data_IF_803184296069
#
_entry.id   IF_803184296069
#
_cell.length_a   1.000
_cell.length_b   1.000
_cell.length_c   1.000
_cell.angle_alpha   90.00
_cell.angle_beta   90.00
_cell.angle_gamma   90.00
#
_symmetry.space_group_name_H-M   'P 1'
#
loop_
_entity.id
_entity.type
_entity.pdbx_description
1 polymer ?
#
# COMPACT_ATOMS: atom_id res chain seq x y z
N UNK A 1 4.26 16.26 -21.82
CA UNK A 1 3.84 16.76 -20.78
C UNK A 1 2.69 15.15 -20.65
N UNK A 2 3.12 14.54 -19.86
CA UNK A 2 2.11 13.24 -19.89
C UNK A 2 2.31 12.63 -18.47
N UNK A 3 0.78 12.00 -17.49
CA UNK A 3 1.09 11.82 -16.44
C UNK A 3 1.20 10.18 -16.84
N UNK A 4 1.59 9.85 -15.50
CA UNK A 4 1.95 8.35 -15.55
C UNK A 4 1.38 7.80 -14.36
N UNK A 5 0.64 6.86 -14.09
CA UNK A 5 0.10 6.68 -12.88
C UNK A 5 0.56 4.81 -12.19
N UNK A 6 1.03 4.74 -10.76
CA UNK A 6 1.78 3.64 -10.88
C UNK A 6 0.56 3.30 -9.35
N UNK A 7 0.85 2.21 -9.16
CA UNK A 7 0.38 1.69 -8.26
C UNK A 7 1.87 1.52 -6.82
N UNK A 8 1.13 1.96 -5.67
CA UNK A 8 2.23 2.16 -4.09
C UNK A 8 1.50 1.56 -3.06
N UNK A 9 2.73 0.39 -2.57
CA UNK A 9 2.26 0.07 -1.15
C UNK A 9 2.04 1.49 0.04
N UNK A 10 1.37 0.93 0.83
CA UNK A 10 1.56 2.47 1.76
C UNK A 10 2.25 1.12 3.52
N UNK A 11 2.84 2.71 4.24
CA UNK A 11 3.61 2.01 4.79
C UNK A 11 3.05 2.69 6.63
N UNK A 12 2.25 1.59 6.80
CA UNK A 12 1.07 1.69 8.25
C UNK A 12 2.43 1.99 9.71
N UNK A 13 2.19 2.99 10.38
CA UNK A 13 3.30 3.21 11.49
C UNK A 13 3.86 3.91 11.28
N UNK A 14 5.02 3.76 9.88
CA UNK A 14 5.88 4.68 9.11
C UNK A 14 5.95 5.88 9.57
N UNK A 15 7.17 6.43 9.75
CA UNK A 15 6.84 8.55 9.67
C UNK A 15 8.26 8.61 8.80
N UNK A 16 8.13 9.63 8.66
CA UNK A 16 9.53 10.56 7.89
C UNK A 16 10.69 10.45 8.64
N UNK A 17 11.69 9.82 8.90
CA UNK A 17 12.77 10.28 9.30
C UNK A 17 13.05 12.07 10.04
N UNK A 18 13.59 12.33 11.23
CA UNK A 18 13.93 13.47 12.03
C UNK A 18 14.83 13.43 12.31
N UNK A 19 15.52 14.87 12.47
CA UNK A 19 16.83 14.40 13.02
C UNK A 19 16.70 14.72 14.37
N UNK A 20 17.85 14.47 15.36
CA UNK A 20 17.58 14.52 17.16
C UNK A 20 16.39 14.44 17.94
N UNK A 21 16.04 13.08 16.90
CA UNK A 21 14.38 12.74 17.27
C UNK A 21 14.45 11.43 18.04
N UNK A 22 13.56 11.32 19.42
CA UNK A 22 14.37 10.09 19.94
C UNK A 22 13.31 8.88 19.50
N UNK A 23 13.61 7.72 18.94
CA UNK A 23 12.92 6.48 18.32
C UNK A 23 13.17 5.29 19.44
N UNK A 24 11.60 4.44 19.77
CA UNK A 24 12.17 3.22 20.62
C UNK A 24 12.28 2.09 19.82
N UNK A 25 12.63 1.03 20.32
CA UNK A 25 12.63 -0.43 19.38
C UNK A 25 11.63 -0.91 18.41
N UNK A 26 11.63 -0.76 17.21
CA UNK A 26 10.11 -1.67 16.21
C UNK A 26 9.92 0.01 15.72
N UNK A 27 10.34 1.66 16.02
CA UNK A 27 9.94 2.29 15.14
C UNK A 27 10.28 2.05 13.77
N UNK A 28 9.16 2.33 12.79
CA UNK A 28 9.43 2.67 11.33
C UNK A 28 10.00 3.86 11.25
N UNK A 29 10.97 3.96 9.63
CA UNK A 29 11.50 5.58 9.34
C UNK A 29 11.37 5.21 7.93
N UNK A 30 10.77 6.02 6.74
CA UNK A 30 11.24 6.19 5.66
C UNK A 30 12.56 7.26 5.80
N UNK A 31 13.04 7.66 4.55
CA UNK A 31 14.49 8.49 4.36
C UNK A 31 13.97 9.83 4.29
N UNK A 32 14.10 11.26 4.26
CA UNK A 32 13.83 12.28 3.73
C UNK A 32 13.21 12.11 2.54
N UNK A 33 14.16 11.86 1.52
CA UNK A 33 14.28 11.29 0.01
C UNK A 33 14.09 9.58 -0.03
N UNK A 34 12.69 9.68 -0.34
CA UNK A 34 12.43 7.72 -0.28
C UNK A 34 13.08 7.48 -1.21
N UNK A 35 13.64 6.20 -1.00
CA UNK A 35 14.48 5.49 -1.47
C UNK A 35 14.19 3.53 -2.00
N UNK A 36 12.74 3.34 -1.53
CA UNK A 36 12.11 2.42 -1.71
C UNK A 36 12.29 1.17 -0.46
N UNK A 37 13.02 1.40 0.32
CA UNK A 37 13.17 0.80 1.86
C UNK A 37 12.19 1.47 2.83
N UNK A 38 11.68 0.72 3.57
CA UNK A 38 12.55 1.04 5.52
C UNK A 38 12.65 0.71 6.38
N UNK A 39 13.06 1.81 7.50
CA UNK A 39 14.64 1.44 8.66
C UNK A 39 13.58 0.94 9.63
N UNK A 40 13.68 0.00 10.48
CA UNK A 40 13.28 -0.59 11.62
C UNK A 40 13.88 -0.34 12.55
N UNK A 41 13.90 0.64 13.95
CA UNK A 41 14.69 0.68 15.00
C UNK A 41 14.71 -0.38 15.54
N UNK A 42 16.25 -1.15 15.87
CA UNK A 42 16.73 -2.57 16.20
C UNK A 42 17.09 -1.81 17.59
N UNK A 43 17.82 -0.96 18.22
CA UNK A 43 18.29 -0.21 19.14
C UNK A 43 18.19 1.28 19.17
N UNK A 44 16.86 1.34 20.45
CA UNK A 44 15.99 2.71 20.90
C UNK A 44 17.18 3.59 20.98
N UNK A 45 17.15 5.36 20.46
CA UNK A 45 18.09 6.13 20.93
C UNK A 45 17.55 7.07 20.65
N UNK A 46 18.64 8.36 20.24
CA UNK A 46 18.16 9.27 19.76
C UNK A 46 18.73 9.44 18.34
N UNK A 47 18.59 10.26 17.05
CA UNK A 47 19.13 10.17 15.71
C UNK A 47 19.88 11.35 15.65
N UNK A 48 20.94 11.34 14.94
CA UNK A 48 21.73 11.99 14.90
C UNK A 48 21.30 13.13 14.13
N UNK A 49 22.08 14.70 14.36
CA UNK A 49 21.69 16.20 13.74
C UNK A 49 21.85 15.95 12.54
N UNK A 50 21.96 14.53 11.64
CA UNK A 50 22.05 14.61 9.85
C UNK A 50 21.38 12.77 9.58
N UNK A 51 21.11 13.18 8.42
CA UNK A 51 20.28 12.05 8.08
C UNK A 51 21.23 11.02 7.45
N UNK A 52 21.30 9.91 8.17
CA UNK A 52 22.36 9.13 7.60
C UNK A 52 22.46 8.52 6.54
N UNK A 53 23.37 8.08 5.77
CA UNK A 53 23.48 7.06 4.75
C UNK A 53 22.83 5.95 4.73
N UNK A 54 21.33 5.68 4.44
CA UNK A 54 20.96 4.61 4.34
C UNK A 54 20.90 3.50 3.31
N UNK A 55 21.33 1.96 4.07
CA UNK A 55 21.96 1.12 3.50
C UNK A 55 20.69 0.54 2.58
N UNK A 56 20.88 0.15 1.16
CA UNK A 56 19.67 -0.51 0.29
C UNK A 56 19.77 -2.27 0.11
N UNK A 57 20.65 -2.46 1.19
CA UNK A 57 20.38 -4.09 1.52
C UNK A 57 19.32 -4.61 2.43
N UNK A 58 18.40 -5.58 2.34
CA UNK A 58 17.87 -5.75 3.46
C UNK A 58 18.59 -6.62 4.61
N UNK A 59 18.23 -5.77 6.03
CA UNK A 59 18.51 -6.40 6.74
C UNK A 59 19.89 -6.51 7.24
N UNK A 60 20.75 -5.17 6.26
CA UNK A 60 22.04 -4.27 6.96
C UNK A 60 21.36 -3.04 7.67
N UNK A 61 22.49 -3.03 8.70
CA UNK A 61 22.26 -1.86 10.02
C UNK A 61 23.24 -0.99 9.67
N UNK A 62 22.61 0.61 9.92
CA UNK A 62 22.88 1.87 10.04
C UNK A 62 23.09 2.38 11.23
N UNK A 63 24.49 3.22 12.38
CA UNK A 63 23.95 3.57 13.18
C UNK A 63 23.74 5.01 12.80
N UNK A 64 23.02 5.81 13.65
CA UNK A 64 22.59 7.33 13.43
C UNK A 64 22.06 7.79 14.94
N UNK A 65 23.21 8.99 14.88
CA UNK A 65 22.90 9.02 16.69
C UNK A 65 23.65 8.29 17.93
N UNK A 66 22.16 8.04 18.90
CA UNK A 66 22.28 6.59 19.40
C UNK A 66 20.97 5.77 18.93
N UNK A 67 20.86 5.60 17.74
CA UNK A 67 19.87 4.68 17.30
C UNK A 67 20.48 3.59 16.38
N UNK A 68 20.30 2.63 16.19
CA UNK A 68 20.75 1.70 15.10
C UNK A 68 19.43 0.98 14.12
N UNK A 69 19.56 1.38 12.73
CA UNK A 69 18.42 1.20 12.42
C UNK A 69 18.81 0.08 11.39
N UNK A 70 17.95 -1.01 10.53
CA UNK A 70 18.10 -2.02 9.74
C UNK A 70 17.39 -1.83 8.48
N UNK A 71 17.84 -2.41 7.63
CA UNK A 71 17.17 -2.27 6.32
C UNK A 71 15.70 -3.00 6.01
N UNK A 72 14.80 -2.87 5.86
CA UNK A 72 13.12 -3.25 5.10
C UNK A 72 12.69 -2.69 4.29
N UNK A 73 12.27 -4.12 3.83
CA UNK A 73 11.24 -3.37 2.29
C UNK A 73 9.72 -3.24 2.49
N UNK A 74 8.71 -2.38 1.92
CA UNK A 74 7.78 -2.53 1.99
C UNK A 74 7.42 -3.64 1.39
N UNK A 75 5.85 -4.64 2.62
CA UNK A 75 5.67 -5.52 1.60
C UNK A 75 4.18 -5.59 1.73
N UNK A 76 3.81 -5.79 0.34
CA UNK A 76 2.54 -5.91 0.20
C UNK A 76 1.68 -6.92 1.16
N UNK A 77 1.58 -7.30 1.92
CA UNK A 77 0.92 -7.53 3.37
C UNK A 77 0.24 -6.84 3.95
N UNK A 78 1.72 -6.16 4.39
CA UNK A 78 1.65 -5.10 5.55
C UNK A 78 1.03 -3.64 4.94
N UNK A 79 0.38 -3.63 3.90
CA UNK A 79 0.00 -2.77 3.04
C UNK A 79 -1.65 -2.04 3.57
N UNK A 80 -1.39 -1.79 5.24
CA UNK A 80 -2.84 -1.42 5.82
C UNK A 80 -3.08 0.33 6.05
N UNK A 81 -2.49 1.10 5.24
CA UNK A 81 -2.63 2.49 5.15
C UNK A 81 -1.42 3.38 5.91
N UNK A 82 -1.49 4.53 6.48
CA UNK A 82 -0.37 5.39 6.60
C UNK A 82 0.52 5.98 5.57
N UNK A 83 1.57 6.42 5.65
CA UNK A 83 2.14 6.86 4.68
C UNK A 83 2.50 6.28 2.90
N UNK A 84 2.25 6.93 2.08
CA UNK A 84 2.60 6.30 1.03
C UNK A 84 4.04 5.64 0.69
N UNK A 85 4.28 4.39 0.18
CA UNK A 85 5.66 3.91 0.04
C UNK A 85 6.53 4.43 -0.99
N UNK A 86 7.45 4.25 -1.94
CA UNK A 86 8.30 4.51 -2.92
C UNK A 86 8.26 3.14 -3.39
N UNK A 87 8.10 2.44 -3.10
CA UNK A 87 8.35 0.80 -3.67
C UNK A 87 6.69 0.41 -4.46
N UNK A 88 7.24 0.78 -6.28
CA UNK A 88 6.06 0.23 -7.15
C UNK A 88 5.52 -1.05 -6.75
N UNK A 89 4.32 -1.41 -7.14
CA UNK A 89 3.52 -2.81 -6.80
C UNK A 89 4.28 -2.72 -8.20
N UNK A 90 5.04 -3.88 -9.05
CA UNK A 90 5.28 -3.95 -10.34
C UNK A 90 4.16 -4.59 -11.28
N UNK A 91 3.36 -5.35 -10.58
CA UNK A 91 1.98 -5.98 -11.20
C UNK A 91 0.82 -5.82 -10.12
N UNK A 92 0.08 -5.56 -10.79
CA UNK A 92 -1.48 -5.62 -10.10
C UNK A 92 -2.20 -6.98 -10.16
N UNK A 93 -1.66 -7.91 -9.81
CA UNK A 93 -2.01 -9.48 -9.82
C UNK A 93 -2.58 -9.19 -8.37
N UNK A 94 -3.38 -10.26 -8.06
CA UNK A 94 -4.17 -10.11 -6.49
C UNK A 94 -3.19 -11.05 -5.73
N UNK A 95 -2.59 -11.76 -5.79
CA UNK A 95 -1.43 -12.70 -5.32
C UNK A 95 -0.35 -12.09 -5.17
N UNK A 96 -0.07 -10.27 -5.60
CA UNK A 96 1.13 -9.53 -5.43
C UNK A 96 0.54 -8.28 -4.33
N UNK A 97 -0.81 -8.83 -3.73
CA UNK A 97 -1.59 -7.50 -2.88
C UNK A 97 -1.44 -7.90 -1.77
N UNK A 98 -2.44 -9.84 -1.97
CA UNK A 98 -2.42 -10.80 -0.58
C UNK A 98 -1.67 -11.84 -1.07
N UNK A 99 -1.61 -12.52 0.15
CA UNK A 99 -0.84 -13.62 0.45
C UNK A 99 -2.03 -14.77 0.29
N UNK A 100 -1.41 -16.01 0.14
CA UNK A 100 -2.22 -17.41 -0.37
C UNK A 100 -3.07 -17.62 0.46
N UNK A 101 -4.64 -17.79 0.44
CA UNK A 101 -5.68 -18.19 1.62
C UNK A 101 -5.14 -19.43 1.93
N UNK A 102 -5.40 -19.86 2.86
CA UNK A 102 -5.21 -20.79 3.88
C UNK A 102 -6.14 -21.76 3.98
N UNK A 103 -5.94 -23.20 4.25
CA UNK A 103 -7.42 -24.01 4.42
C UNK A 103 -8.35 -23.53 5.54
N UNK A 104 -7.84 -22.74 6.39
CA UNK A 104 -8.59 -22.71 7.52
C UNK A 104 -9.77 -21.19 7.11
N UNK A 105 -8.72 -20.57 6.63
CA UNK A 105 -9.76 -19.11 5.49
C UNK A 105 -10.55 -19.88 4.77
N UNK A 106 -10.24 -20.72 3.72
CA UNK A 106 -11.23 -21.03 2.96
C UNK A 106 -12.36 -21.91 3.34
N UNK A 107 -11.83 -22.48 4.32
CA UNK A 107 -13.20 -23.39 5.14
C UNK A 107 -13.87 -22.64 5.77
N UNK A 108 -13.61 -21.56 6.83
CA UNK A 108 -14.20 -20.46 7.41
C UNK A 108 -15.29 -19.54 6.44
N UNK A 109 -14.12 -18.97 5.66
CA UNK A 109 -14.41 -17.50 4.65
C UNK A 109 -13.89 -16.48 5.28
N UNK A 110 -13.40 -15.83 4.86
CA UNK A 110 -12.46 -14.78 5.20
C UNK A 110 -12.69 -13.46 4.49
N UNK A 111 -12.43 -12.33 5.09
CA UNK A 111 -12.63 -10.98 4.81
C UNK A 111 -11.51 -10.68 4.48
N UNK A 112 -10.18 -9.74 3.63
CA UNK A 112 -9.41 -9.22 4.04
C UNK A 112 -8.83 -7.52 3.35
N UNK A 113 -8.33 -6.69 4.11
CA UNK A 113 -7.99 -5.30 3.91
C UNK A 113 -6.42 -4.82 3.14
N UNK A 114 -6.50 -4.54 1.75
CA UNK A 114 -5.34 -3.95 1.45
C UNK A 114 -5.23 -2.01 1.08
N UNK A 115 -4.23 -1.38 1.83
CA UNK A 115 -4.53 0.17 1.16
C UNK A 115 -3.57 -0.06 -0.11
N UNK A 116 -3.79 0.57 -1.17
CA UNK A 116 -2.96 1.17 -2.47
C UNK A 116 -3.24 2.70 -2.49
N UNK A 117 -1.62 3.53 -2.78
CA UNK A 117 -2.18 4.74 -3.20
C UNK A 117 -1.60 4.46 -4.98
N UNK A 118 -2.54 5.28 -5.75
CA UNK A 118 -2.51 5.47 -7.17
C UNK A 118 -1.91 7.22 -7.26
N UNK A 119 -0.53 6.63 -7.77
CA UNK A 119 0.61 7.96 -7.80
C UNK A 119 0.72 8.43 -8.98
N UNK A 120 0.43 9.39 -9.13
CA UNK A 120 0.95 10.15 -10.70
C UNK A 120 2.06 10.93 -10.93
N UNK A 121 3.24 9.67 -10.96
CA UNK A 121 5.29 10.20 -11.44
C UNK A 121 4.77 10.65 -12.30
N UNK A 122 4.18 11.07 -13.08
CA UNK A 122 4.42 11.88 -14.31
C UNK A 122 4.90 13.74 -14.25
N UNK A 123 4.36 14.03 -15.63
CA UNK A 123 4.36 16.00 -15.15
C UNK A 123 3.25 16.50 -15.55
N UNK A 124 1.98 15.94 -15.92
CA UNK A 124 0.91 16.67 -16.13
C UNK A 124 0.00 15.63 -15.32
N UNK A 125 -1.16 16.65 -15.10
CA UNK A 125 -2.37 15.83 -14.19
C UNK A 125 -3.30 14.58 -14.89
N UNK A 126 -3.14 13.68 -14.05
CA UNK A 126 -4.20 12.34 -14.96
C UNK A 126 -5.37 13.02 -14.68
N UNK A 127 -6.21 12.83 -15.76
CA UNK A 127 -7.69 13.02 -16.06
C UNK A 127 -8.39 11.97 -15.73
N UNK A 128 -10.03 12.37 -16.09
CA UNK A 128 -10.99 10.77 -16.12
C UNK A 128 -10.43 9.60 -15.59
N UNK A 129 -9.75 9.59 -14.30
CA UNK A 129 -9.18 8.53 -13.34
C UNK A 129 -9.80 7.42 -13.39
N UNK A 130 -9.93 6.15 -13.62
CA UNK A 130 -10.84 4.95 -12.98
C UNK A 130 -10.11 3.97 -12.84
N UNK A 131 -10.38 3.08 -12.06
CA UNK A 131 -10.13 1.90 -11.54
C UNK A 131 -10.63 0.86 -11.59
N UNK A 132 -10.38 -0.79 -11.87
CA UNK A 132 -11.34 -1.84 -11.81
C UNK A 132 -10.64 -2.95 -12.00
N UNK A 133 -11.40 -4.04 -11.79
CA UNK A 133 -10.60 -5.66 -12.29
C UNK A 133 -10.87 -5.58 -13.54
N UNK A 134 -9.56 -5.70 -14.24
CA UNK A 134 -9.35 -5.91 -15.76
C UNK A 134 -9.45 -7.03 -15.81
N UNK A 135 -9.10 -8.08 -15.10
CA UNK A 135 -9.49 -9.65 -15.41
C UNK A 135 -10.19 -10.02 -13.63
N UNK A 136 -11.40 -11.01 -13.69
CA UNK A 136 -11.93 -11.25 -12.60
C UNK A 136 -10.99 -12.12 -11.96
N UNK A 137 -11.34 -12.89 -10.36
CA UNK A 137 -10.36 -14.26 -9.56
C UNK A 137 -10.57 -15.37 -10.61
N UNK A 138 -10.16 -15.94 -10.31
CA UNK A 138 -10.06 -17.52 -11.44
C UNK A 138 -10.78 -18.48 -10.48
N UNK A 139 -10.48 -18.10 -9.23
CA UNK A 139 -11.69 -18.84 -8.01
C UNK A 139 -13.21 -17.91 -8.22
N UNK A 140 -13.99 -18.67 -8.79
CA UNK A 140 -15.27 -18.37 -8.84
C UNK A 140 -16.10 -17.79 -6.51
N UNK A 141 -15.22 -18.55 -6.19
CA UNK A 141 -15.51 -18.29 -4.80
C UNK A 141 -14.44 -16.91 -4.10
N UNK A 142 -13.69 -16.18 -4.64
CA UNK A 142 -13.21 -15.41 -4.34
C UNK A 142 -13.67 -14.22 -5.35
N UNK A 143 -13.70 -12.74 -4.51
CA UNK A 143 -14.50 -11.70 -5.10
C UNK A 143 -13.20 -10.66 -4.46
N UNK A 144 -12.99 -9.44 -5.27
CA UNK A 144 -11.80 -8.53 -4.89
C UNK A 144 -13.09 -7.06 -5.02
N UNK A 145 -13.58 -6.57 -4.66
CA UNK A 145 -13.94 -5.29 -3.92
C UNK A 145 -13.52 -4.11 -4.06
N UNK A 146 -13.03 -3.18 -4.73
CA UNK A 146 -12.82 -1.50 -4.57
C UNK A 146 -13.34 -0.36 -3.95
N UNK A 147 -12.75 0.51 -2.72
CA UNK A 147 -12.87 1.39 -1.91
C UNK A 147 -12.10 2.58 -2.42
N UNK A 148 -12.41 4.01 -2.39
CA UNK A 148 -11.99 4.91 -2.72
C UNK A 148 -12.28 5.90 -1.07
N UNK A 149 -10.46 6.33 -0.24
CA UNK A 149 -10.51 6.68 0.45
C UNK A 149 -10.53 8.57 -0.22
N UNK A 150 -12.00 8.87 -0.56
CA UNK A 150 -12.66 10.47 -0.88
C UNK A 150 -12.06 11.41 0.31
N UNK A 151 -11.77 11.11 1.77
CA UNK A 151 -12.00 11.91 2.41
C UNK A 151 -10.02 12.48 2.81
N UNK A 152 -9.45 11.76 2.40
CA UNK A 152 -7.93 11.76 1.72
C UNK A 152 -7.75 12.08 0.62
N UNK A 153 -8.34 12.97 -0.27
CA UNK A 153 -8.08 12.59 -1.38
C UNK A 153 -7.86 14.20 -2.41
N UNK A 154 -7.50 14.39 -3.55
CA UNK A 154 -5.58 13.85 -3.83
C UNK A 154 -4.97 13.81 -2.78
N UNK A 155 -4.02 13.40 -2.12
CA UNK A 155 -2.92 14.29 -1.41
C UNK A 155 -1.26 13.62 -1.87
N UNK A 156 -0.91 14.25 -0.69
CA UNK A 156 1.00 14.46 -1.00
C UNK A 156 1.33 13.22 -0.99
N UNK A 157 2.62 13.03 -1.36
CA UNK A 157 3.44 11.54 -1.32
C UNK A 157 3.82 10.98 0.53
N UNK A 158 3.56 12.34 1.26
CA UNK A 158 3.81 12.41 2.83
C UNK A 158 3.37 12.45 3.62
N UNK A 159 1.52 12.27 3.04
CA UNK A 159 0.58 12.52 4.35
C UNK A 159 0.62 11.31 4.53
N UNK A 160 0.15 11.59 6.13
CA UNK A 160 0.30 10.15 7.03
C UNK A 160 -1.50 10.06 6.99
N UNK A 161 -1.79 8.98 6.38
CA UNK A 161 -3.49 9.33 6.23
C UNK A 161 -3.84 7.97 6.72
N UNK A 162 -4.98 7.38 7.71
CA UNK A 162 -5.64 6.63 8.59
C UNK A 162 -5.21 5.17 8.24
N UNK A 163 -4.93 4.39 8.99
CA UNK A 163 -4.49 3.32 9.22
C UNK A 163 -5.45 1.96 9.88
N UNK A 164 -5.13 0.77 9.66
CA UNK A 164 -6.26 -0.17 10.13
C UNK A 164 -5.17 -0.94 10.91
N UNK A 165 -5.63 -1.99 12.06
CA UNK A 165 -4.62 -2.78 13.07
C UNK A 165 -4.29 -4.06 12.46
N UNK A 166 -5.18 -4.78 11.50
CA UNK A 166 -4.56 -5.66 10.95
C UNK A 166 -5.82 -5.66 9.62
N UNK A 167 -5.30 -6.49 8.72
CA UNK A 167 -6.12 -7.07 7.51
C UNK A 167 -7.46 -7.29 7.59
N UNK A 168 -7.99 -8.23 9.25
CA UNK A 168 -9.51 -8.29 8.69
C UNK A 168 -10.50 -7.02 9.43
N UNK A 169 -9.52 -6.02 9.80
CA UNK A 169 -10.62 -4.85 10.41
C UNK A 169 -10.79 -3.86 8.76
N UNK A 170 -11.93 -3.55 8.89
CA UNK A 170 -12.60 -2.76 7.31
C UNK A 170 -12.07 -1.42 7.95
N UNK A 171 -12.00 -0.46 7.24
CA UNK A 171 -11.00 1.11 7.24
C UNK A 171 -12.58 1.62 6.92
N UNK A 172 -11.98 2.64 8.11
CA UNK A 172 -13.75 3.60 8.31
C UNK A 172 -13.35 4.27 7.18
N UNK A 173 -14.97 4.64 6.57
CA UNK A 173 -15.51 5.92 5.77
C UNK A 173 -15.23 5.26 4.79
N UNK A 174 -14.98 4.03 4.28
CA UNK A 174 -14.72 3.48 2.98
C UNK A 174 -15.87 2.66 2.09
N UNK A 175 -16.86 3.01 1.01
CA UNK A 175 -17.63 2.46 0.66
C UNK A 175 -17.06 1.48 -0.64
N UNK A 176 -17.24 0.15 -0.64
CA UNK A 176 -16.71 -0.71 -1.42
C UNK A 176 -17.66 -1.41 -1.58
N UNK A 177 -17.28 -1.44 -3.50
CA UNK A 177 -18.22 -2.56 -4.23
C UNK A 177 -17.37 -2.98 -5.31
N UNK A 178 -18.35 -4.10 -5.87
CA UNK A 178 -17.34 -4.72 -7.25
C UNK A 178 -17.18 -3.95 -8.46
N UNK A 179 -16.36 -3.84 -8.53
CA UNK A 179 -16.14 -2.75 -10.06
C UNK A 179 -15.41 -3.56 -11.45
N UNK A 180 -15.97 -3.63 -12.41
CA UNK A 180 -15.26 -4.27 -13.21
C UNK A 180 -14.94 -3.34 -14.80
N UNK A 181 -14.75 -4.03 -16.14
CA UNK A 181 -14.43 -2.79 -17.21
C UNK A 181 -16.14 -2.39 -17.45
N UNK A 182 -16.88 -3.06 -17.35
CA UNK A 182 -18.18 -2.21 -17.36
C UNK A 182 -18.82 -1.44 -16.58
N UNK A 183 -18.63 -1.40 -15.42
CA UNK A 183 -18.66 -0.49 -14.35
C UNK A 183 -17.41 0.01 -13.38
N UNK A 184 -16.74 1.13 -13.89
CA UNK A 184 -15.47 1.20 -13.71
C UNK A 184 -15.48 1.86 -11.83
N UNK A 185 -14.82 1.68 -11.08
CA UNK A 185 -14.57 3.40 -9.86
C UNK A 185 -14.23 4.52 -10.37
N UNK A 186 -15.06 5.40 -10.30
CA UNK A 186 -14.35 6.71 -10.52
C UNK A 186 -13.57 7.02 -9.40
N UNK A 187 -12.65 7.73 -10.31
CA UNK A 187 -11.52 8.52 -9.33
C UNK A 187 -11.44 9.96 -9.52
N UNK A 188 -11.00 11.37 -8.44
CA UNK A 188 -10.38 12.29 -9.13
C UNK A 188 -9.46 12.61 -10.11
N UNK A 189 -9.45 13.13 -10.50
CA UNK A 189 -8.27 14.07 -11.58
C UNK A 189 -7.22 14.03 -10.60
N UNK A 190 -5.51 13.39 -10.76
CA UNK A 190 -4.67 13.09 -9.93
C UNK A 190 -3.56 14.22 -10.57
N UNK A 191 -3.20 15.57 -9.74
CA UNK A 191 -1.81 16.19 -10.02
C UNK A 191 -0.83 15.79 -9.90
N UNK A 192 0.45 15.72 -11.16
CA UNK A 192 1.34 15.81 -11.09
C UNK A 192 2.24 15.48 -9.14
N UNK A 193 3.05 14.25 -8.93
CA UNK A 193 3.34 14.04 -7.44
C UNK A 193 2.34 13.96 -6.28
N UNK A 194 1.09 13.94 -6.66
CA UNK A 194 0.07 13.61 -6.22
C UNK A 194 0.00 12.54 -6.21
N UNK A 195 -1.38 11.57 -5.25
CA UNK A 195 -2.10 10.29 -5.04
C UNK A 195 -3.32 10.19 -4.71
N UNK A 196 -3.96 9.23 -5.05
CA UNK A 196 -5.12 9.00 -4.47
C UNK A 196 -4.96 7.64 -3.88
N UNK A 197 -5.67 7.38 -2.34
CA UNK A 197 -5.66 5.80 -2.06
C UNK A 197 -6.98 5.17 -1.98
N UNK A 198 -6.52 4.14 -2.36
CA UNK A 198 -7.86 3.05 -2.05
C UNK A 198 -7.65 1.80 -1.63
N UNK A 199 -8.87 1.19 -0.90
CA UNK A 199 -8.56 -0.17 -0.34
C UNK A 199 -9.41 -1.08 -1.23
N UNK A 200 -8.62 -2.35 -1.43
CA UNK A 200 -8.98 -3.51 -1.68
C UNK A 200 -9.60 -4.31 -0.76
N UNK A 201 -10.46 -5.20 -1.09
CA UNK A 201 -10.82 -6.00 0.02
C UNK A 201 -11.42 -6.89 -0.49
N UNK A 202 -10.60 -8.44 -0.08
CA UNK A 202 -10.85 -9.75 -0.96
C UNK A 202 -11.89 -10.29 0.29
N UNK A 203 -12.38 -11.20 -0.37
CA UNK A 203 -13.49 -12.08 0.33
C UNK A 203 -13.32 -13.56 -0.24
N UNK A 204 -13.46 -14.03 0.59
CA UNK A 204 -13.46 -15.30 0.22
C UNK A 204 -14.50 -16.19 0.89
N UNK A 205 -15.53 -16.62 -0.21
CA UNK A 205 -16.77 -17.24 0.20
C UNK A 205 -16.07 -18.51 1.35
N UNK A 206 -17.07 -19.29 2.50
CA UNK A 206 -17.16 -20.01 3.13
C UNK A 206 -17.18 -21.10 2.16
N UNK A 207 -16.39 -22.15 3.05
CA UNK A 207 -16.23 -23.38 2.04
C UNK A 207 -15.32 -23.35 0.44
N UNK A 208 -14.55 -22.28 0.35
CA UNK A 208 -13.88 -22.08 -1.12
C UNK A 208 -13.32 -22.94 -1.54
N UNK A 209 -13.49 -23.31 -2.45
CA UNK A 209 -12.78 -24.62 -3.53
C UNK A 209 -11.23 -24.11 -3.21
N UNK A 210 -9.99 -25.29 -3.29
CA UNK A 210 -8.86 -24.88 -2.92
C UNK A 210 -8.42 -24.73 -4.91
N UNK A 211 -8.56 -23.10 -4.71
CA UNK A 211 -7.80 -22.80 -6.04
C UNK A 211 -6.68 -22.69 -6.10
N UNK A 212 -5.26 -23.17 -5.93
CA UNK A 212 -3.83 -22.97 -6.37
C UNK A 212 -3.36 -22.02 -7.41
N UNK A 213 -3.03 -20.84 -6.85
CA UNK A 213 -2.66 -19.66 -7.32
C UNK A 213 -4.10 -19.00 -7.54
N UNK A 214 -5.36 -18.57 -6.89
CA UNK A 214 -5.84 -17.71 -7.45
C UNK A 214 -5.60 -16.25 -8.42
N UNK A 215 -5.63 -16.42 -9.12
CA UNK A 215 -5.55 -15.15 -9.93
C UNK A 215 -6.73 -13.78 -9.95
N UNK A 216 -6.60 -12.81 -9.98
CA UNK A 216 -6.86 -11.20 -10.59
C UNK A 216 -6.39 -10.44 -11.06
N UNK A 217 -6.90 -9.24 -11.53
CA UNK A 217 -5.70 -8.48 -11.92
C UNK A 217 -6.65 -6.77 -12.22
N UNK A 218 -6.17 -5.59 -11.25
CA UNK A 218 -6.82 -4.66 -11.16
C UNK A 218 -6.21 -3.76 -12.31
N UNK A 219 -6.89 -2.40 -12.57
CA UNK A 219 -6.22 -1.76 -13.69
C UNK A 219 -6.75 -0.22 -13.46
N UNK A 220 -5.96 0.56 -14.45
CA UNK A 220 -6.52 2.68 -13.92
C UNK A 220 -6.40 2.68 -15.22
N UNK A 221 -7.24 3.65 -15.43
CA UNK A 221 -6.98 4.32 -16.95
C UNK A 221 -7.26 5.75 -16.79
N UNK A 222 -6.75 6.10 -17.91
CA UNK A 222 -6.55 7.95 -17.66
C UNK A 222 -6.90 8.47 -18.79
N UNK A 223 -6.96 9.66 -18.89
CA UNK A 223 -7.23 10.42 -20.13
C UNK A 223 -6.39 11.41 -20.51
#
# INVERSE_FOLDING_TARGET
MAATLEYRLTLAGATTWAASTAYNQNDTVRPTSPNNYVYRCTVAGTSGSEEPTWPTTIGETVSDGTVTWECWKTEPDNSLGGIMSSTTLSETAMNNLFDNVSPDEASDGDTEYRALDIYNSGDATATNVALYMKTETSSPDTQLDLGYDSDNSPHASDANLPTISDEDTAPSGISFAHYTSSSKLSLPDIPAGQAVRVWAKRIVSANAGNTSNDLGTIAVEYA
#
